data_IF_044957176209
#
_entry.id   IF_044957176209
#
_cell.length_a   1.000
_cell.length_b   1.000
_cell.length_c   1.000
_cell.angle_alpha   90.00
_cell.angle_beta   90.00
_cell.angle_gamma   90.00
#
_symmetry.space_group_name_H-M   'P 1'
#
loop_
_entity.id
_entity.type
_entity.pdbx_description
1 polymer ?
#
# COMPACT_ATOMS: atom_id res chain seq x y z
N UNK A 1 4.04 46.13 -48.33
CA UNK A 1 3.76 45.81 -46.87
C UNK A 1 2.85 44.63 -47.24
N UNK A 2 2.79 43.26 -46.76
CA UNK A 2 1.48 42.75 -47.13
C UNK A 2 0.69 43.12 -45.91
N UNK A 3 -0.63 43.68 -46.30
CA UNK A 3 -1.60 43.78 -45.37
C UNK A 3 -2.04 42.38 -44.88
N UNK A 4 -1.61 41.61 -44.04
CA UNK A 4 -2.13 40.42 -43.40
C UNK A 4 -3.41 40.96 -43.16
N UNK A 5 -4.92 40.24 -43.99
CA UNK A 5 -5.93 40.24 -44.00
C UNK A 5 -6.92 39.68 -42.75
N UNK A 6 -8.18 40.67 -42.09
CA UNK A 6 -8.29 40.30 -40.80
C UNK A 6 -8.13 38.87 -40.22
N UNK A 7 -8.95 37.96 -42.12
CA UNK A 7 -8.97 36.84 -41.76
C UNK A 7 -7.35 35.85 -41.46
N UNK A 8 -6.54 36.22 -42.27
CA UNK A 8 -4.90 35.58 -41.29
C UNK A 8 -4.94 35.66 -39.91
N UNK A 9 -5.40 37.15 -39.53
CA UNK A 9 -4.95 37.49 -38.21
C UNK A 9 -6.21 36.30 -37.21
N UNK A 10 -7.35 36.18 -37.75
CA UNK A 10 -8.30 35.54 -37.05
C UNK A 10 -7.78 34.12 -36.79
N UNK A 11 -7.24 33.61 -38.13
CA UNK A 11 -6.45 32.24 -38.08
C UNK A 11 -5.36 31.53 -37.19
N UNK A 12 -4.36 32.57 -37.20
CA UNK A 12 -3.48 33.00 -36.46
C UNK A 12 -3.45 32.56 -34.96
N UNK A 13 -4.39 33.54 -34.17
CA UNK A 13 -5.08 33.76 -33.13
C UNK A 13 -5.81 32.33 -32.95
N UNK A 14 -6.48 31.57 -34.17
CA UNK A 14 -7.22 30.86 -33.12
C UNK A 14 -5.93 29.30 -33.21
N UNK A 15 -4.88 29.29 -33.87
CA UNK A 15 -3.86 28.15 -33.54
C UNK A 15 -3.35 28.39 -32.44
N UNK A 16 -3.11 29.61 -32.07
CA UNK A 16 -2.02 30.12 -31.13
C UNK A 16 -2.89 29.34 -29.68
N UNK A 17 -4.43 29.83 -29.61
CA UNK A 17 -5.31 29.69 -28.90
C UNK A 17 -5.18 27.38 -28.81
N UNK A 18 -5.57 27.27 -29.97
CA UNK A 18 -5.51 25.76 -29.77
C UNK A 18 -3.84 25.21 -28.74
N UNK A 19 -2.66 25.60 -29.88
CA UNK A 19 -1.55 25.67 -28.97
C UNK A 19 -1.71 25.44 -27.44
N UNK A 20 -2.13 26.97 -27.00
CA UNK A 20 -1.60 26.81 -25.53
C UNK A 20 -3.07 26.17 -24.85
N UNK A 21 -3.72 25.68 -25.07
CA UNK A 21 -4.79 24.59 -25.11
C UNK A 21 -4.70 23.02 -25.09
N UNK A 22 -3.73 23.22 -25.94
CA UNK A 22 -3.14 21.62 -25.74
C UNK A 22 -1.88 21.30 -25.19
N UNK A 23 -1.04 22.69 -24.88
CA UNK A 23 0.24 22.86 -24.11
C UNK A 23 -0.51 22.73 -22.21
N UNK A 24 -1.50 23.51 -22.10
CA UNK A 24 -2.15 23.40 -20.74
C UNK A 24 -2.74 21.77 -20.59
N UNK A 25 -3.08 20.95 -21.13
CA UNK A 25 -3.66 19.93 -21.01
C UNK A 25 -2.67 18.76 -20.86
N UNK A 26 -1.61 18.94 -21.86
CA UNK A 26 -0.17 18.34 -21.50
C UNK A 26 0.35 18.51 -20.22
N UNK A 27 0.86 19.90 -19.81
CA UNK A 27 1.34 20.17 -18.65
C UNK A 27 0.53 19.82 -17.14
N UNK A 28 -0.97 19.46 -17.43
CA UNK A 28 -1.89 19.33 -16.45
C UNK A 28 -1.76 17.58 -16.22
N UNK A 29 -2.12 16.81 -17.33
CA UNK A 29 -1.83 15.61 -17.35
C UNK A 29 -0.11 15.39 -17.00
N UNK A 30 0.76 15.53 -17.00
CA UNK A 30 2.40 15.18 -16.82
C UNK A 30 2.48 15.44 -15.49
N UNK A 31 1.97 16.16 -15.26
CA UNK A 31 2.08 16.88 -13.51
C UNK A 31 1.27 15.76 -12.48
N UNK A 32 0.12 15.46 -13.01
CA UNK A 32 -0.65 14.35 -12.37
C UNK A 32 -0.26 13.25 -12.61
N UNK A 33 0.40 12.64 -13.72
CA UNK A 33 0.57 11.41 -13.64
C UNK A 33 2.40 11.36 -12.83
N UNK A 34 3.27 12.95 -12.61
CA UNK A 34 4.22 13.03 -11.50
C UNK A 34 3.61 12.05 -10.26
N UNK A 35 2.63 12.65 -9.61
CA UNK A 35 2.32 12.59 -8.93
C UNK A 35 1.81 10.99 -8.22
N UNK A 36 1.16 10.17 -9.01
CA UNK A 36 0.97 9.25 -8.77
C UNK A 36 2.02 7.91 -9.30
N UNK A 37 2.99 8.38 -10.09
CA UNK A 37 4.11 7.80 -10.00
C UNK A 37 5.07 7.91 -8.94
N UNK A 38 5.05 9.38 -8.18
CA UNK A 38 6.08 9.45 -6.65
C UNK A 38 5.45 8.51 -5.66
N UNK A 39 4.03 8.36 -5.85
CA UNK A 39 2.97 8.30 -4.74
C UNK A 39 3.08 6.28 -4.88
N UNK A 40 2.68 5.70 -5.77
CA UNK A 40 3.06 4.17 -5.97
C UNK A 40 4.25 3.61 -6.31
N UNK A 41 5.37 4.50 -7.07
CA UNK A 41 6.36 3.54 -7.27
C UNK A 41 6.79 2.66 -8.35
N UNK A 42 6.74 1.60 -7.32
CA UNK A 42 6.84 0.17 -7.79
C UNK A 42 5.81 -0.53 -8.17
N UNK A 43 4.23 0.04 -7.62
CA UNK A 43 2.95 -0.62 -7.94
C UNK A 43 2.67 0.66 -8.99
N UNK A 44 3.21 1.78 -9.65
CA UNK A 44 2.96 2.61 -10.85
C UNK A 44 3.27 1.67 -11.79
N UNK A 45 4.54 0.97 -11.95
CA UNK A 45 5.21 0.42 -12.80
C UNK A 45 4.42 -0.80 -13.22
N UNK A 46 4.00 -1.30 -12.10
CA UNK A 46 3.39 -3.11 -12.44
C UNK A 46 1.38 -2.35 -12.75
N UNK A 47 1.34 -1.60 -12.45
CA UNK A 47 0.10 -1.61 -12.57
C UNK A 47 -0.60 -1.11 -14.61
N UNK A 48 0.86 -0.44 -14.65
CA UNK A 48 1.31 0.27 -16.21
C UNK A 48 1.57 -1.29 -17.12
N UNK A 49 2.24 -2.11 -16.59
CA UNK A 49 2.62 -3.49 -16.99
C UNK A 49 0.99 -4.00 -17.05
N UNK A 50 0.41 -4.43 -16.58
CA UNK A 50 -0.88 -5.25 -16.23
C UNK A 50 -2.05 -4.44 -17.10
N UNK A 51 -2.07 -3.13 -17.10
CA UNK A 51 -2.91 -2.23 -17.81
C UNK A 51 -2.68 -2.37 -19.35
N UNK A 52 -1.53 -2.65 -19.73
CA UNK A 52 -0.95 -2.64 -20.93
C UNK A 52 -0.91 -0.58 -21.75
N UNK A 53 -1.75 -0.24 -21.10
CA UNK A 53 -1.54 1.30 -21.50
C UNK A 53 -1.77 1.84 -20.26
N UNK A 54 -0.88 2.94 -20.35
CA UNK A 54 -0.47 4.46 -19.10
C UNK A 54 -1.92 4.72 -18.57
N UNK A 55 -2.75 5.31 -19.59
CA UNK A 55 -3.49 6.40 -19.25
C UNK A 55 -4.76 5.13 -18.74
N UNK A 56 -4.93 4.19 -19.22
CA UNK A 56 -6.01 2.59 -18.36
C UNK A 56 -5.20 3.01 -16.84
N UNK A 57 -4.11 2.65 -16.54
CA UNK A 57 -3.37 2.34 -15.21
C UNK A 57 -3.55 3.31 -14.66
N UNK A 58 -3.41 5.18 -14.73
CA UNK A 58 -3.83 6.21 -14.09
C UNK A 58 -5.02 6.52 -13.65
N UNK A 59 -5.77 5.79 -14.66
CA UNK A 59 -7.84 5.65 -14.18
C UNK A 59 -7.94 4.83 -13.37
N UNK A 60 -7.41 3.59 -13.37
CA UNK A 60 -7.41 2.72 -12.18
C UNK A 60 -7.10 2.95 -10.78
N UNK A 61 -5.82 3.76 -10.94
CA UNK A 61 -4.82 4.52 -9.51
C UNK A 61 -5.74 5.38 -8.77
N UNK A 62 -6.52 6.52 -9.56
CA UNK A 62 -7.17 7.28 -9.42
C UNK A 62 -8.80 6.87 -8.69
N UNK A 63 -9.22 6.12 -9.62
CA UNK A 63 -10.48 5.30 -9.31
C UNK A 63 -10.10 4.65 -7.94
N UNK A 64 -8.82 3.94 -7.01
CA UNK A 64 -8.94 3.22 -6.13
C UNK A 64 -8.59 4.54 -5.18
N UNK A 65 -7.72 5.38 -5.27
CA UNK A 65 -7.64 6.66 -4.11
C UNK A 65 -8.92 7.34 -4.10
N UNK A 66 -10.09 7.31 -4.95
CA UNK A 66 -11.24 7.61 -4.55
C UNK A 66 -12.20 7.18 -3.77
N UNK A 67 -12.05 5.64 -3.93
CA UNK A 67 -12.52 4.92 -3.15
C UNK A 67 -11.92 4.48 -1.48
N UNK A 68 -10.60 4.54 -1.63
CA UNK A 68 -9.75 4.89 0.03
C UNK A 68 -10.24 6.19 0.43
N UNK A 69 -10.04 6.91 -0.61
CA UNK A 69 -10.55 8.38 0.23
C UNK A 69 -12.05 8.53 1.15
N UNK A 70 -12.85 7.74 0.54
CA UNK A 70 -14.35 7.52 1.04
C UNK A 70 -14.59 6.62 2.26
N UNK A 71 -13.53 6.22 2.16
CA UNK A 71 -13.30 4.60 4.13
C UNK A 71 -12.86 5.78 4.97
N UNK A 72 -13.35 5.29 6.28
CA UNK A 72 -13.23 6.06 7.50
C UNK A 72 -12.46 5.72 7.74
N UNK A 73 -10.79 5.60 7.37
CA UNK A 73 -9.86 5.14 7.58
C UNK A 73 -9.01 6.10 8.98
N UNK A 74 -8.82 5.14 9.90
CA UNK A 74 -8.26 5.66 11.50
C UNK A 74 -7.29 4.75 11.66
N UNK A 75 -6.25 5.47 12.34
CA UNK A 75 -4.84 4.94 13.50
C UNK A 75 -5.96 3.88 14.52
N UNK A 76 -5.62 3.10 14.82
CA UNK A 76 -5.81 2.15 16.01
C UNK A 76 -5.89 3.06 16.95
N UNK A 77 -6.63 2.25 18.08
CA UNK A 77 -6.90 2.92 19.49
C UNK A 77 -5.88 2.34 20.08
N UNK A 78 -5.13 2.44 21.46
CA UNK A 78 -3.87 2.00 21.91
C UNK A 78 -4.23 0.85 22.58
N UNK A 79 -4.99 0.68 23.16
CA UNK A 79 -5.59 -0.40 23.46
C UNK A 79 -5.71 -1.62 22.60
N UNK A 80 -6.59 -1.73 21.48
CA UNK A 80 -6.74 -2.49 19.82
C UNK A 80 -5.31 -3.02 19.80
N UNK A 81 -4.18 -1.69 19.72
CA UNK A 81 -3.25 -1.55 19.06
C UNK A 81 -2.12 -2.75 20.13
N UNK A 82 -1.87 -2.42 21.06
CA UNK A 82 -1.81 -3.83 22.14
C UNK A 82 -2.20 -5.38 21.85
N UNK A 83 -3.63 -5.30 21.50
CA UNK A 83 -3.97 -6.78 21.81
C UNK A 83 -3.95 -7.06 20.66
N UNK A 84 -3.62 -6.50 18.91
CA UNK A 84 -3.10 -6.90 17.90
C UNK A 84 -1.28 -7.07 18.02
N UNK A 85 -0.87 -6.95 18.76
CA UNK A 85 0.95 -6.96 19.09
C UNK A 85 0.65 -8.23 20.09
N UNK A 86 0.21 -8.15 20.87
CA UNK A 86 0.25 -9.95 21.81
C UNK A 86 -0.45 -10.49 20.94
N UNK A 87 -1.22 -10.94 19.72
CA UNK A 87 -2.23 -11.94 18.78
C UNK A 87 -0.76 -12.05 17.74
N UNK A 88 -0.23 -11.20 17.30
CA UNK A 88 1.27 -11.04 16.40
C UNK A 88 2.43 -12.05 16.67
N UNK A 89 2.30 -12.00 18.00
CA UNK A 89 3.53 -12.30 19.47
C UNK A 89 3.19 -14.10 19.26
N UNK A 90 1.51 -14.11 19.91
CA UNK A 90 1.36 -15.50 19.46
C UNK A 90 1.60 -16.01 18.55
N UNK A 91 0.71 -15.39 17.08
CA UNK A 91 0.70 -16.42 16.12
C UNK A 91 2.65 -16.68 15.66
N UNK A 92 3.73 -15.69 16.20
CA UNK A 92 5.13 -15.60 15.78
C UNK A 92 5.48 -17.21 16.60
N UNK A 93 5.13 -17.45 18.31
CA UNK A 93 5.45 -18.75 19.02
C UNK A 93 4.84 -20.07 18.03
N UNK A 94 3.60 -19.54 17.71
CA UNK A 94 2.94 -21.03 17.16
C UNK A 94 3.73 -21.50 15.48
N UNK A 95 4.38 -20.08 14.79
CA UNK A 95 4.95 -21.01 13.91
C UNK A 95 6.82 -21.76 13.99
N UNK A 96 6.81 -22.17 15.13
CA UNK A 96 7.77 -23.23 15.67
C UNK A 96 6.98 -24.65 15.42
N UNK A 97 5.86 -24.45 16.25
CA UNK A 97 4.87 -25.90 15.96
C UNK A 97 4.39 -25.97 14.99
N UNK A 98 3.40 -25.14 14.06
CA UNK A 98 2.96 -25.07 12.97
C UNK A 98 2.82 -24.12 12.02
N UNK A 99 4.02 -24.06 11.56
CA UNK A 99 4.37 -22.93 9.95
C UNK A 99 3.36 -22.59 9.09
N UNK A 100 2.69 -23.87 9.05
CA UNK A 100 1.41 -23.53 8.06
C UNK A 100 0.28 -22.99 8.67
N UNK A 101 -0.31 -22.92 9.99
CA UNK A 101 -1.50 -22.12 11.05
C UNK A 101 -0.80 -20.83 11.03
N UNK A 102 0.60 -20.96 11.49
CA UNK A 102 0.86 -19.29 11.98
C UNK A 102 0.76 -18.48 10.79
N UNK A 103 0.97 -18.94 9.19
CA UNK A 103 1.48 -17.95 8.09
C UNK A 103 -0.89 -18.06 7.51
N UNK A 104 -1.42 -18.99 7.97
CA UNK A 104 -2.51 -18.75 7.42
C UNK A 104 -3.52 -17.52 9.24
N UNK A 105 -2.75 -17.97 10.10
CA UNK A 105 -3.45 -17.23 11.55
C UNK A 105 -2.44 -15.44 11.10
N UNK A 106 -1.79 -15.22 10.55
CA UNK A 106 -1.42 -13.90 10.59
C UNK A 106 -1.94 -13.00 8.85
N UNK A 107 -2.06 -14.10 8.14
CA UNK A 107 -3.51 -13.24 6.90
C UNK A 107 -4.59 -13.30 7.77
N UNK A 108 -5.54 -13.72 8.40
CA UNK A 108 -6.92 -13.38 9.42
C UNK A 108 -6.19 -11.94 10.02
N UNK A 109 -5.33 -12.12 10.77
CA UNK A 109 -4.61 -10.89 12.25
C UNK A 109 -4.50 -9.87 11.20
N UNK A 110 -4.06 -9.86 9.69
CA UNK A 110 -3.79 -8.81 8.83
C UNK A 110 -4.95 -7.64 8.43
N UNK A 111 -6.21 -9.09 8.23
CA UNK A 111 -7.14 -8.75 7.74
C UNK A 111 -7.98 -8.03 9.08
N UNK A 112 -7.70 -8.58 10.00
CA UNK A 112 -8.40 -8.04 11.13
C UNK A 112 -7.88 -6.52 11.80
N UNK A 113 -6.72 -6.20 11.85
CA UNK A 113 -5.76 -5.37 11.53
C UNK A 113 -7.00 -4.00 10.61
N UNK A 114 -6.57 -4.64 9.35
CA UNK A 114 -7.08 -3.70 8.66
C UNK A 114 -8.51 -2.94 8.70
N UNK A 115 -9.75 -4.33 9.09
CA UNK A 115 -11.20 -3.61 9.61
C UNK A 115 -10.78 -2.94 10.43
N UNK A 116 -9.78 -3.24 11.61
CA UNK A 116 -10.27 -2.22 13.15
C UNK A 116 -9.69 -1.20 12.27
N UNK A 117 -9.18 -0.45 11.20
CA UNK A 117 -8.34 0.62 10.42
C UNK A 117 -9.36 1.23 9.84
N UNK A 118 -10.06 0.79 9.42
CA UNK A 118 -11.62 0.95 8.35
C UNK A 118 -11.63 0.67 7.17
N UNK A 119 -10.41 -0.13 6.93
CA UNK A 119 -10.89 -0.82 5.65
C UNK A 119 -11.96 -1.58 5.33
N UNK A 120 -13.13 -1.54 4.31
CA UNK A 120 -13.82 -2.66 3.96
C UNK A 120 -13.58 -3.92 4.27
N UNK A 121 -14.31 -4.87 4.74
CA UNK A 121 -14.09 -6.63 4.00
C UNK A 121 -14.33 -6.69 2.44
N UNK A 122 -13.00 -7.01 2.14
CA UNK A 122 -13.28 -7.69 0.66
C UNK A 122 -12.04 -8.54 0.54
N UNK A 123 -12.24 -9.15 -1.02
CA UNK A 123 -10.75 -10.27 -1.29
C UNK A 123 -9.73 -9.52 -1.17
N UNK A 124 -9.02 -10.63 -1.06
CA UNK A 124 -7.23 -10.07 -1.22
C UNK A 124 -6.97 -9.18 -2.12
N UNK A 125 -7.13 -9.62 -3.38
CA UNK A 125 -6.97 -8.58 -4.41
C UNK A 125 -7.46 -7.17 -4.17
N UNK A 126 -8.38 -7.15 -3.95
CA UNK A 126 -8.62 -5.88 -3.20
C UNK A 126 -8.49 -4.98 -2.42
N UNK A 127 -8.43 -5.30 -1.29
CA UNK A 127 -7.30 -5.02 -0.09
C UNK A 127 -6.50 -4.55 -0.34
N UNK A 128 -5.49 -5.59 -0.60
CA UNK A 128 -3.97 -5.18 -1.50
C UNK A 128 -4.22 -3.74 -2.41
N UNK A 129 -5.39 -3.52 -3.41
CA UNK A 129 -5.26 -2.31 -4.08
C UNK A 129 -6.02 -0.59 -3.26
N UNK A 130 -6.55 -1.64 -2.21
CA UNK A 130 -6.84 -0.27 -1.08
C UNK A 130 -5.40 -0.01 -0.11
N UNK A 131 -5.00 -1.04 0.45
CA UNK A 131 -4.06 -0.75 1.20
C UNK A 131 -2.62 0.05 0.24
N UNK A 132 -2.64 -0.25 -1.23
CA UNK A 132 -1.69 0.30 -1.97
C UNK A 132 -1.54 1.85 -2.29
N UNK A 133 -2.59 2.65 -1.38
CA UNK A 133 -2.38 3.91 -1.93
C UNK A 133 -2.09 4.96 -0.87
N UNK A 134 -2.03 3.86 0.56
CA UNK A 134 -1.59 4.90 1.82
C UNK A 134 -0.16 4.02 2.01
N UNK A 135 -0.19 2.73 2.23
CA UNK A 135 1.24 1.72 1.91
C UNK A 135 1.85 0.87 0.85
N UNK A 136 2.19 1.73 -0.01
CA UNK A 136 2.50 1.50 -1.52
C UNK A 136 4.21 1.30 -1.29
N UNK A 137 4.73 1.41 -0.20
CA UNK A 137 6.17 0.94 0.05
C UNK A 137 6.42 -0.45 0.81
N UNK A 138 5.10 -0.81 1.54
CA UNK A 138 5.29 -2.11 2.24
C UNK A 138 4.29 -3.07 1.17
N UNK A 139 3.34 -2.56 0.69
CA UNK A 139 1.92 -3.33 0.70
C UNK A 139 2.68 -4.51 -0.15
N UNK A 140 3.84 -4.56 -1.08
CA UNK A 140 4.52 -5.49 -1.56
C UNK A 140 4.24 -6.60 -1.02
N UNK A 141 4.84 -6.72 -0.08
CA UNK A 141 5.17 -7.55 0.85
C UNK A 141 3.98 -8.28 1.62
N UNK A 142 2.92 -8.12 1.40
CA UNK A 142 1.64 -8.49 1.35
C UNK A 142 1.15 -9.28 0.86
N UNK A 143 1.46 -9.14 -0.36
CA UNK A 143 1.35 -9.93 -1.89
C UNK A 143 2.03 -11.07 -2.11
N UNK A 144 3.38 -10.74 -1.65
CA UNK A 144 4.36 -11.64 -2.12
C UNK A 144 4.22 -12.77 -0.52
N UNK A 145 3.52 -12.77 0.57
CA UNK A 145 3.52 -13.59 1.83
C UNK A 145 2.16 -14.34 1.22
N UNK A 146 0.70 -13.93 0.73
CA UNK A 146 -0.19 -13.95 0.29
C UNK A 146 0.09 -15.26 -0.67
N UNK A 147 0.72 -15.27 -1.35
CA UNK A 147 1.32 -15.52 -2.69
C UNK A 147 1.60 -17.27 -2.60
N UNK A 148 2.78 -17.04 -1.29
CA UNK A 148 3.80 -18.03 -0.83
C UNK A 148 2.45 -19.48 -0.01
N UNK A 149 1.37 -18.53 0.63
CA UNK A 149 0.72 -18.86 1.44
C UNK A 149 -0.13 -19.72 0.84
N UNK A 150 -0.94 -18.92 -0.26
CA UNK A 150 -1.50 -20.00 -1.56
C UNK A 150 -0.82 -21.15 -2.28
N UNK A 151 0.47 -20.94 -2.27
CA UNK A 151 1.01 -22.04 -3.23
C UNK A 151 1.29 -23.01 -1.86
N UNK A 152 1.38 -22.65 -1.17
CA UNK A 152 1.94 -23.94 0.47
C UNK A 152 0.64 -24.72 0.47
N UNK A 153 -0.49 -23.89 0.42
CA UNK A 153 -1.83 -24.66 0.36
C UNK A 153 -2.09 -25.82 -0.71
N UNK A 154 -1.81 -25.03 -1.80
CA UNK A 154 -1.05 -26.27 -2.75
C UNK A 154 -0.19 -27.22 -3.08
N UNK A 155 0.65 -27.69 -1.81
CA UNK A 155 1.48 -28.38 -1.88
C UNK A 155 2.64 -28.02 -2.46
N UNK A 156 2.87 -26.59 -3.15
CA UNK A 156 3.56 -26.13 -4.28
C UNK A 156 4.82 -25.68 -3.99
N UNK A 157 5.31 -25.61 -2.36
CA UNK A 157 6.10 -24.50 -1.91
C UNK A 157 6.98 -25.14 -0.79
N UNK A 158 7.81 -25.27 0.21
CA UNK A 158 8.76 -25.76 1.28
C UNK A 158 8.19 -24.97 2.11
N UNK A 159 8.89 -25.67 3.68
CA UNK A 159 8.03 -25.60 4.71
C UNK A 159 9.00 -23.57 4.85
N UNK A 160 10.58 -23.81 4.70
CA UNK A 160 11.29 -22.48 4.14
C UNK A 160 10.86 -21.58 3.92
N UNK A 161 9.71 -21.73 2.68
CA UNK A 161 9.37 -20.11 2.14
C UNK A 161 8.13 -19.62 2.77
N UNK A 162 7.14 -20.41 3.65
CA UNK A 162 6.49 -20.02 5.18
C UNK A 162 7.70 -18.74 5.73
N UNK A 163 8.64 -19.22 6.08
CA UNK A 163 9.03 -17.93 7.33
C UNK A 163 9.36 -16.76 6.33
N UNK A 164 9.58 -16.90 4.77
CA UNK A 164 9.82 -15.92 4.20
C UNK A 164 8.17 -15.21 4.35
N UNK A 165 7.43 -16.03 3.89
CA UNK A 165 5.82 -15.20 4.36
C UNK A 165 5.51 -14.64 5.39
N UNK A 166 6.14 -15.11 6.56
CA UNK A 166 6.27 -14.39 8.17
C UNK A 166 6.59 -13.74 7.94
N UNK A 167 7.90 -13.45 7.58
CA UNK A 167 9.01 -12.01 7.44
C UNK A 167 7.94 -11.24 6.54
N UNK A 168 7.29 -11.34 5.43
CA UNK A 168 6.64 -9.94 5.09
C UNK A 168 5.31 -9.66 5.37
N UNK A 169 4.94 -10.41 6.07
CA UNK A 169 3.28 -9.98 6.78
C UNK A 169 3.88 -9.66 7.74
N UNK A 170 5.13 -9.56 8.66
CA UNK A 170 5.86 -8.98 9.87
C UNK A 170 5.90 -7.44 8.85
N UNK A 171 6.33 -7.06 7.95
CA UNK A 171 6.85 -5.99 7.71
C UNK A 171 5.01 -5.14 7.12
N UNK A 172 4.31 -5.44 6.77
CA UNK A 172 3.07 -5.10 7.07
C UNK A 172 2.53 -4.97 7.84
N UNK A 173 2.38 -5.86 9.24
CA UNK A 173 2.07 -5.59 10.53
C UNK A 173 2.93 -4.35 11.22
N UNK A 174 3.57 -4.24 10.81
CA UNK A 174 4.37 -3.25 11.55
C UNK A 174 4.36 -2.08 11.23
N UNK A 175 3.66 -1.90 9.53
CA UNK A 175 3.51 -0.30 9.12
C UNK A 175 2.27 -0.13 9.65
N UNK A 176 0.89 -1.45 9.73
CA UNK A 176 -0.13 -0.98 10.08
C UNK A 176 -0.42 -0.62 11.69
N UNK A 177 0.44 -0.91 12.03
CA UNK A 177 0.33 -0.70 13.70
C UNK A 177 1.14 0.79 14.65
N UNK A 178 2.16 0.82 13.44
CA UNK A 178 2.92 1.98 14.16
C UNK A 178 2.77 3.53 13.21
N UNK A 179 1.83 3.29 12.13
CA UNK A 179 0.98 4.59 11.48
C UNK A 179 0.38 5.20 12.88
N UNK A 180 1.29 7.00 12.85
CA UNK A 180 1.43 7.65 14.18
C UNK A 180 0.04 7.93 14.69
N UNK A 181 -0.21 7.61 15.74
CA UNK A 181 -0.80 8.67 17.36
C UNK A 181 0.41 9.66 17.97
N UNK A 182 1.43 8.81 18.12
CA UNK A 182 2.48 9.81 18.52
C UNK A 182 4.08 9.10 17.90
N UNK A 183 4.60 9.88 17.29
CA UNK A 183 6.11 9.38 16.65
C UNK A 183 6.96 8.86 17.03
N UNK A 184 6.52 7.86 18.24
CA UNK A 184 7.02 7.41 19.09
C UNK A 184 7.04 5.72 18.94
N UNK A 185 7.78 4.73 17.96
CA UNK A 185 7.78 3.49 17.61
C UNK A 185 7.50 2.54 18.49
N UNK A 186 6.54 1.83 18.59
CA UNK A 186 6.18 1.13 19.80
C UNK A 186 6.94 -0.46 19.73
N UNK A 187 7.33 -1.04 18.74
CA UNK A 187 8.19 -2.01 18.58
C UNK A 187 9.59 -1.34 17.49
N UNK A 188 10.30 -2.08 18.47
CA UNK A 188 12.05 -1.72 17.39
C UNK A 188 12.45 -3.03 16.95
N UNK A 189 13.20 -2.81 15.86
CA UNK A 189 13.35 -4.44 15.67
C UNK A 189 15.06 -3.79 15.69
N UNK A 190 15.77 -4.26 16.31
CA UNK A 190 17.42 -4.51 16.59
C UNK A 190 17.68 -5.51 15.94
N UNK A 191 18.45 -5.99 15.65
CA UNK A 191 19.38 -7.49 14.83
C UNK A 191 18.19 -8.75 15.37
N UNK A 192 17.34 -8.50 14.68
CA UNK A 192 16.17 -9.37 14.29
C UNK A 192 15.21 -10.16 15.04
N UNK A 193 15.24 -9.16 16.21
CA UNK A 193 14.54 -9.59 17.57
C UNK A 193 13.02 -7.84 17.96
N UNK A 194 12.28 -8.27 18.07
CA UNK A 194 11.06 -7.75 18.51
C UNK A 194 11.16 -7.41 19.71
N UNK A 195 11.94 -6.00 19.96
CA UNK A 195 12.04 -4.82 21.02
C UNK A 195 10.56 -4.60 20.88
N UNK A 196 10.05 -4.71 22.28
CA UNK A 196 8.61 -4.04 23.13
C UNK A 196 9.89 -2.60 24.23
N UNK A 197 9.42 -1.61 23.10
CA UNK A 197 10.53 -0.44 24.03
C UNK A 197 9.89 -0.10 25.53
N UNK A 198 8.62 -0.49 25.57
CA UNK A 198 7.53 0.02 26.90
C UNK A 198 8.55 -1.29 28.18
N UNK A 199 8.50 -2.66 27.69
CA UNK A 199 8.97 -3.68 28.72
C UNK A 199 10.31 -3.09 29.25
N UNK A 200 11.27 -2.03 28.42
CA UNK A 200 12.88 -1.93 29.16
C UNK A 200 12.10 -0.73 29.71
N UNK A 201 11.27 0.05 29.15
CA UNK A 201 11.10 1.36 30.19
C UNK A 201 10.43 1.55 31.96
N UNK A 202 10.13 0.06 31.83
CA UNK A 202 9.14 -0.16 33.04
C UNK A 202 10.36 -1.26 34.12
N UNK A 203 11.24 -1.66 33.86
CA UNK A 203 12.95 -2.26 33.90
C UNK A 203 13.78 -1.29 34.42
N UNK A 204 13.63 0.05 34.26
CA UNK A 204 14.92 1.29 34.82
C UNK A 204 14.18 1.86 35.97
N UNK A 205 12.68 1.92 36.25
CA UNK A 205 12.16 2.33 37.33
C UNK A 205 11.99 1.37 38.32
#
# INVERSE_FOLDING_TARGET
MNDMGPLAIVTIVLLLVAVLVGAAITFRRNRRSAGLKGRYRAEYSRTVARAGDTHKAERQLREREKQVAAFDIHPLVPAQRHDFIDHWLDVQALFVIDPAGAVARADVLLTDVMLARGYPMAQFEQRYEYLSVDHGEVVAHYRTAHAIAESHARGEVRTEELRQAMIHYRTLFDDLVNEPVDDTPVIAHRDGRIHDLRREAIRRD
#
